data_IF_319463131015
#
_entry.id   IF_319463131015
#
_cell.length_a   1.000
_cell.length_b   1.000
_cell.length_c   1.000
_cell.angle_alpha   90.00
_cell.angle_beta   90.00
_cell.angle_gamma   90.00
#
_symmetry.space_group_name_H-M   'P 1'
#
loop_
_entity.id
_entity.type
_entity.pdbx_description
1 polymer ?
#
# COMPACT_ATOMS: atom_id res chain seq x y z
N UNK A 1 5.21 2.14 -1.89
CA UNK A 1 4.79 3.52 -2.88
C UNK A 1 5.61 2.63 -4.57
N UNK A 2 5.13 4.29 -5.44
CA UNK A 2 6.07 3.52 -6.95
C UNK A 2 7.81 3.43 -7.14
N UNK A 3 8.03 3.49 -5.82
CA UNK A 3 9.62 3.70 -5.96
C UNK A 3 10.59 2.07 -6.45
N UNK A 4 12.12 2.55 -6.53
CA UNK A 4 12.38 1.77 -6.83
C UNK A 4 12.98 0.85 -6.02
N UNK A 5 13.12 -0.61 -5.80
CA UNK A 5 13.22 -1.26 -4.92
C UNK A 5 14.39 -2.87 -5.03
N UNK A 6 15.27 -2.13 -6.23
CA UNK A 6 15.75 -3.39 -6.88
C UNK A 6 17.19 -3.57 -5.57
N UNK A 7 17.37 -2.39 -4.63
CA UNK A 7 17.96 -2.91 -3.25
C UNK A 7 17.10 -3.86 -2.46
N UNK A 8 16.29 -3.61 -2.04
CA UNK A 8 15.63 -3.65 -1.30
C UNK A 8 15.03 -5.29 -1.70
N UNK A 9 16.00 -6.48 -0.08
CA UNK A 9 15.09 -7.59 -0.03
C UNK A 9 13.83 -7.79 0.32
N UNK A 10 12.92 -9.06 0.43
CA UNK A 10 11.84 -9.14 0.92
C UNK A 10 12.20 -8.66 2.27
N UNK A 11 10.44 -7.68 2.27
CA UNK A 11 10.11 -6.73 3.90
C UNK A 11 10.30 -8.16 5.06
N UNK A 12 10.83 -7.71 5.65
CA UNK A 12 10.46 -8.11 7.06
C UNK A 12 9.42 -8.02 7.96
N UNK A 13 7.91 -8.68 7.74
CA UNK A 13 6.96 -8.37 8.29
C UNK A 13 6.78 -9.17 9.60
N UNK A 14 6.96 -8.62 10.89
CA UNK A 14 6.30 -8.89 12.27
C UNK A 14 4.96 -9.73 12.56
N UNK A 15 4.92 -10.29 13.07
CA UNK A 15 3.83 -10.50 13.70
C UNK A 15 2.83 -9.50 14.02
N UNK A 16 1.57 -8.93 13.84
CA UNK A 16 1.07 -7.28 14.34
C UNK A 16 1.50 -6.45 13.60
N UNK A 17 2.13 -6.32 12.13
CA UNK A 17 2.68 -5.53 11.34
C UNK A 17 1.20 -5.12 10.21
N UNK A 18 1.01 -3.83 10.13
CA UNK A 18 -0.22 -3.80 9.21
C UNK A 18 0.49 -3.42 7.41
N UNK A 19 0.40 -4.10 6.83
CA UNK A 19 0.86 -3.46 5.88
C UNK A 19 0.22 -2.60 4.70
N UNK A 20 0.59 -1.45 4.36
CA UNK A 20 -0.40 -0.89 3.32
C UNK A 20 0.41 -0.47 2.28
N UNK A 21 -0.62 -0.97 0.96
CA UNK A 21 0.42 -0.68 0.03
C UNK A 21 -0.20 0.30 -0.52
N UNK A 22 0.17 1.24 -1.20
CA UNK A 22 -0.08 2.44 -1.34
C UNK A 22 0.45 2.42 -3.13
N UNK A 23 -0.64 3.08 -3.74
CA UNK A 23 -0.72 2.92 -5.99
C UNK A 23 0.21 1.95 -6.31
N UNK A 24 1.19 2.27 -7.37
CA UNK A 24 1.87 0.66 -7.41
C UNK A 24 2.73 0.24 -6.83
N UNK A 25 2.79 0.72 -5.30
CA UNK A 25 3.32 0.01 -4.30
C UNK A 25 2.96 -1.52 -4.33
N UNK A 26 1.79 -1.76 -4.67
CA UNK A 26 1.21 -3.02 -4.90
C UNK A 26 1.57 -3.78 -5.33
N UNK A 27 2.02 -3.57 -7.00
CA UNK A 27 2.62 -4.45 -8.29
C UNK A 27 3.88 -5.27 -7.18
N UNK A 28 4.44 -3.86 -6.41
CA UNK A 28 6.02 -4.98 -5.52
C UNK A 28 5.61 -6.06 -4.91
N UNK A 29 4.51 -5.50 -4.33
CA UNK A 29 4.06 -6.80 -2.75
C UNK A 29 3.66 -7.47 -3.61
N UNK A 30 2.49 -7.96 -4.82
CA UNK A 30 2.28 -8.95 -5.62
C UNK A 30 3.21 -9.67 -6.09
N UNK A 31 4.68 -8.90 -6.68
CA UNK A 31 5.78 -9.75 -7.15
C UNK A 31 6.79 -10.34 -5.97
N UNK A 32 6.49 -9.88 -4.70
CA UNK A 32 7.40 -10.81 -3.41
C UNK A 32 6.31 -11.89 -3.36
N UNK A 33 5.27 -11.98 -3.50
CA UNK A 33 4.05 -13.11 -3.22
C UNK A 33 3.23 -12.53 -1.66
N UNK A 34 3.59 -11.23 -1.40
CA UNK A 34 3.09 -10.63 -0.29
C UNK A 34 1.89 -10.10 -0.36
N UNK A 35 0.80 -9.89 0.28
CA UNK A 35 -0.51 -9.80 0.43
C UNK A 35 -0.62 -8.91 1.50
N UNK A 36 -0.58 -7.83 0.92
CA UNK A 36 -0.93 -6.46 1.87
C UNK A 36 -2.47 -6.43 2.42
N UNK A 37 -2.30 -6.04 3.67
CA UNK A 37 -3.77 -5.67 4.75
C UNK A 37 -4.56 -4.79 3.88
N UNK A 38 -4.29 -3.34 3.63
CA UNK A 38 -4.86 -2.44 3.08
C UNK A 38 -4.14 -1.97 1.93
N UNK A 39 -4.87 -1.54 1.24
CA UNK A 39 -4.52 -1.58 -0.13
C UNK A 39 -5.27 0.61 -0.27
N UNK A 40 -4.25 1.32 -0.75
CA UNK A 40 -4.53 2.69 -0.60
C UNK A 40 -4.24 3.58 -2.33
N UNK A 41 -5.18 4.36 -2.23
CA UNK A 41 -5.10 4.82 -3.94
C UNK A 41 -6.07 5.37 -4.97
N UNK A 42 -5.57 5.61 -5.59
CA UNK A 42 -6.78 6.27 -6.97
C UNK A 42 -7.23 4.86 -7.86
N UNK A 43 -6.14 3.96 -7.69
CA UNK A 43 -6.29 2.81 -8.70
C UNK A 43 -6.12 3.02 -10.05
N UNK A 44 -5.87 4.74 -10.50
CA UNK A 44 -5.48 4.85 -12.15
C UNK A 44 -4.29 4.23 -12.42
N UNK A 45 -3.10 3.82 -11.64
CA UNK A 45 -2.18 3.36 -11.86
C UNK A 45 -2.19 1.76 -11.81
N UNK A 46 -3.10 1.27 -11.23
CA UNK A 46 -3.31 -0.12 -10.79
C UNK A 46 -4.13 -0.87 -11.42
N UNK A 47 -3.59 -1.78 -12.40
CA UNK A 47 -4.57 -2.67 -12.93
C UNK A 47 -5.97 -3.32 -12.55
N UNK A 48 -6.77 -2.83 -13.08
CA UNK A 48 -8.36 -3.47 -12.87
C UNK A 48 -8.27 -5.12 -12.11
N UNK A 49 -7.45 -5.90 -13.08
CA UNK A 49 -7.29 -7.27 -12.32
C UNK A 49 -6.68 -7.39 -11.08
N UNK A 50 -5.71 -6.42 -10.88
CA UNK A 50 -4.85 -6.41 -9.50
C UNK A 50 -5.98 -5.98 -8.31
N UNK A 51 -6.59 -5.04 -8.27
CA UNK A 51 -8.20 -5.07 -7.74
C UNK A 51 -8.97 -5.72 -7.50
N UNK A 52 -8.78 -6.05 -8.29
CA UNK A 52 -10.26 -7.76 -8.41
C UNK A 52 -9.16 -9.14 -7.43
N UNK A 53 -7.40 -8.82 -7.74
CA UNK A 53 -7.04 -9.70 -7.15
C UNK A 53 -6.95 -9.48 -5.68
N UNK A 54 -6.96 -8.75 -5.44
CA UNK A 54 -6.98 -8.09 -4.10
C UNK A 54 -8.41 -8.39 -3.40
N UNK A 55 -9.32 -7.81 -4.09
CA UNK A 55 -10.92 -8.24 -4.01
C UNK A 55 -11.24 -9.72 -3.08
N UNK A 56 -10.36 -10.66 -3.73
CA UNK A 56 -10.48 -12.43 -3.55
C UNK A 56 -9.44 -12.18 -2.51
N UNK A 57 -8.71 -11.24 -2.00
CA UNK A 57 -8.11 -11.99 -0.46
C UNK A 57 -8.42 -11.46 0.33
N UNK A 58 -7.97 -11.18 1.83
CA UNK A 58 -7.89 -10.85 2.96
C UNK A 58 -7.86 -9.31 3.32
N UNK A 59 -7.01 -8.64 1.71
CA UNK A 59 -6.89 -7.03 1.67
C UNK A 59 -8.01 -6.31 1.93
N UNK A 60 -8.07 -5.26 2.25
CA UNK A 60 -9.24 -4.03 2.78
C UNK A 60 -8.64 -3.47 0.92
N UNK A 61 -9.74 -2.67 0.14
CA UNK A 61 -9.38 -1.85 -0.44
C UNK A 61 -9.86 -0.18 -0.20
N UNK A 62 -9.02 0.65 -0.36
CA UNK A 62 -9.84 1.60 0.11
C UNK A 62 -9.45 2.69 -1.50
N UNK A 63 -10.00 2.97 -2.24
CA UNK A 63 -9.82 3.81 -3.05
C UNK A 63 -10.41 4.84 -3.02
N UNK A 64 -9.69 5.86 -3.13
CA UNK A 64 -9.36 7.48 -2.99
C UNK A 64 -9.83 8.26 -4.28
N UNK A 65 -10.70 9.37 -4.62
CA UNK A 65 -10.76 9.86 -6.13
C UNK A 65 -9.91 10.73 -5.80
N UNK A 66 -9.01 11.20 -7.34
CA UNK A 66 -8.05 11.90 -7.34
C UNK A 66 -8.38 13.11 -7.87
N UNK A 67 -9.38 13.21 -7.21
CA UNK A 67 -10.21 15.16 -6.94
C UNK A 67 -9.55 15.59 -5.33
N UNK A 68 -9.21 14.75 -4.68
CA UNK A 68 -8.76 14.83 -3.57
C UNK A 68 -7.28 15.52 -3.24
N UNK A 69 -7.13 16.83 -2.30
CA UNK A 69 -6.07 17.67 -2.35
C UNK A 69 -4.58 16.41 -1.20
N UNK A 70 -5.42 15.44 -1.14
CA UNK A 70 -4.17 14.71 0.08
C UNK A 70 -4.09 13.60 -0.66
N UNK A 71 -2.32 13.58 -0.55
CA UNK A 71 -1.59 12.60 -1.26
C UNK A 71 -1.70 11.56 -0.88
N UNK A 72 -1.58 10.61 -1.38
CA UNK A 72 -2.21 8.72 -0.78
C UNK A 72 -1.69 8.37 0.44
N UNK A 73 -0.13 8.55 0.58
CA UNK A 73 0.22 8.63 1.36
C UNK A 73 -0.25 9.48 2.75
N UNK A 74 -0.69 10.42 2.72
CA UNK A 74 -0.97 11.10 3.84
C UNK A 74 -2.00 10.58 4.47
N UNK A 75 -2.97 10.06 3.65
CA UNK A 75 -4.27 9.23 3.90
C UNK A 75 -4.21 7.81 4.77
N UNK A 76 -2.49 7.15 3.81
CA UNK A 76 -2.25 5.74 4.99
C UNK A 76 -1.46 6.29 6.03
N UNK A 77 -1.19 7.39 6.00
CA UNK A 77 -0.43 7.63 7.57
C UNK A 77 -1.59 8.00 8.58
N UNK A 78 -2.55 8.93 7.99
CA UNK A 78 -3.76 9.53 8.88
C UNK A 78 -4.47 7.80 9.44
N UNK A 79 -4.87 7.03 7.85
CA UNK A 79 -5.54 5.53 9.00
C UNK A 79 -4.29 4.65 9.73
N UNK A 80 -3.25 4.83 9.29
CA UNK A 80 -2.48 4.21 10.40
C UNK A 80 -2.69 4.67 11.80
N UNK A 81 -2.86 6.43 11.87
CA UNK A 81 -2.68 6.89 13.24
C UNK A 81 -3.90 6.57 13.72
N UNK A 82 -5.13 6.39 12.90
CA UNK A 82 -6.64 5.80 13.23
C UNK A 82 -6.49 4.98 14.10
N UNK A 83 -5.61 4.03 13.23
CA UNK A 83 -6.18 2.23 14.15
C UNK A 83 -4.75 2.29 15.13
N UNK A 84 -4.35 3.57 15.34
CA UNK A 84 -3.69 3.42 16.48
C UNK A 84 -2.06 3.09 16.55
N UNK A 85 -1.10 2.97 15.21
CA UNK A 85 -0.51 2.52 15.22
C UNK A 85 0.85 3.45 15.30
N UNK A 86 1.89 3.56 16.05
CA UNK A 86 2.66 4.35 16.67
C UNK A 86 4.51 4.68 15.98
N UNK A 87 4.53 3.58 14.77
CA UNK A 87 5.65 3.21 14.00
C UNK A 87 5.37 3.13 12.48
N UNK A 88 5.49 3.49 11.57
CA UNK A 88 4.99 3.97 10.69
C UNK A 88 6.30 3.83 9.48
N UNK A 89 6.44 2.30 8.94
CA UNK A 89 8.10 2.84 8.00
C UNK A 89 7.64 2.88 6.35
N UNK A 90 8.21 3.60 5.70
CA UNK A 90 7.31 4.06 3.95
C UNK A 90 8.50 3.70 3.57
N UNK A 91 7.98 3.04 2.74
CA UNK A 91 9.42 2.51 1.59
C UNK A 91 8.78 2.72 0.17
N UNK A 92 9.73 3.02 -0.67
CA UNK A 92 9.69 3.27 -2.13
C UNK A 92 9.36 4.46 -1.92
N UNK A 93 9.51 5.66 -1.77
CA UNK A 93 9.54 7.40 -1.70
C UNK A 93 10.53 7.33 -2.53
N UNK A 94 10.52 7.79 -3.71
CA UNK A 94 11.22 8.66 -4.64
C UNK A 94 10.84 10.33 -4.81
N UNK A 95 11.68 11.12 -4.29
CA UNK A 95 11.34 12.30 -4.09
C UNK A 95 11.58 12.89 -5.34
#
# INVERSE_FOLDING_TARGET
MNGDYSDEGKPDIEENTLVIAVDGGLSFLLQNHITPDLFIGDADSAASSDIDRLRQTSCEVLIFSQSKDEIDAELAIEEAKRRGFNFISIRGWRG
#
